data_IF_745783746271
#
_entry.id   IF_745783746271
#
_cell.length_a   1.000
_cell.length_b   1.000
_cell.length_c   1.000
_cell.angle_alpha   90.00
_cell.angle_beta   90.00
_cell.angle_gamma   90.00
#
_symmetry.space_group_name_H-M   'P 1'
#
loop_
_entity.id
_entity.type
_entity.pdbx_description
1 polymer ?
#
# COMPACT_ATOMS: atom_id res chain seq x y z
N UNK A 1 -40.44 9.27 18.52
CA UNK A 1 -39.24 8.76 19.08
C UNK A 1 -38.98 7.96 18.26
N UNK A 2 -38.20 8.33 17.05
CA UNK A 2 -37.55 7.56 15.54
C UNK A 2 -36.14 7.54 16.04
N UNK A 3 -35.80 6.24 16.42
CA UNK A 3 -34.23 5.82 16.84
C UNK A 3 -33.71 5.86 15.23
N UNK A 4 -33.04 7.03 14.64
CA UNK A 4 -32.04 7.64 13.92
C UNK A 4 -30.79 6.40 14.01
N UNK A 5 -30.92 5.09 13.02
CA UNK A 5 -30.14 4.52 13.09
C UNK A 5 -28.58 4.76 12.75
N UNK A 6 -27.60 5.55 13.01
CA UNK A 6 -26.33 5.55 12.70
C UNK A 6 -25.88 4.59 11.49
N UNK A 7 -25.64 5.57 10.65
CA UNK A 7 -25.02 4.63 9.14
C UNK A 7 -23.28 4.20 9.37
N UNK A 8 -22.80 4.04 9.82
CA UNK A 8 -21.51 3.70 10.04
C UNK A 8 -20.85 3.02 8.64
N UNK A 9 -20.56 4.22 8.09
CA UNK A 9 -19.64 4.04 6.68
C UNK A 9 -18.85 3.33 7.39
N UNK A 10 -18.21 2.13 7.28
CA UNK A 10 -17.11 1.65 7.08
C UNK A 10 -16.44 1.11 5.45
N UNK A 11 -15.76 1.74 5.00
CA UNK A 11 -15.38 1.32 3.72
C UNK A 11 -14.37 1.76 3.06
N UNK A 12 -13.62 2.86 3.66
CA UNK A 12 -12.14 3.33 3.17
C UNK A 12 -11.02 2.61 3.76
N UNK A 13 -11.37 2.15 4.89
CA UNK A 13 -9.99 1.89 6.06
C UNK A 13 -9.61 0.27 5.45
N UNK A 14 -9.67 -0.35 5.01
CA UNK A 14 -9.44 -2.22 4.70
C UNK A 14 -7.87 -2.03 4.38
N UNK A 15 -7.68 -1.22 3.17
CA UNK A 15 -6.14 -1.28 2.92
C UNK A 15 -4.91 -0.57 4.00
N UNK A 16 -5.75 0.64 4.66
CA UNK A 16 -4.66 1.61 5.31
C UNK A 16 -4.57 0.58 6.46
N UNK A 17 -5.03 -0.20 7.15
CA UNK A 17 -5.19 -1.05 8.15
C UNK A 17 -3.59 -1.73 8.09
N UNK A 18 -3.82 -2.10 7.06
CA UNK A 18 -2.24 -3.15 6.39
C UNK A 18 -0.79 -2.77 7.49
N UNK A 19 -1.40 -1.37 7.21
CA UNK A 19 0.45 -0.51 7.57
C UNK A 19 0.22 0.11 8.41
N UNK A 20 -0.67 0.62 8.98
CA UNK A 20 -0.54 0.87 10.55
C UNK A 20 -0.44 2.55 10.49
N UNK A 21 -0.28 3.46 9.52
CA UNK A 21 -0.71 4.81 9.52
C UNK A 21 -0.73 5.63 8.28
N UNK A 22 -0.08 7.16 8.51
CA UNK A 22 -0.90 7.72 7.12
C UNK A 22 -0.07 7.07 5.70
N UNK A 23 -0.79 6.35 5.31
CA UNK A 23 -0.07 5.60 4.02
C UNK A 23 -0.15 6.57 2.84
N UNK A 24 0.30 7.61 1.89
CA UNK A 24 0.13 7.38 0.64
C UNK A 24 -0.47 6.24 -0.34
N UNK A 25 -1.49 6.66 -0.68
CA UNK A 25 -2.10 5.89 -2.09
C UNK A 25 -2.59 6.42 -3.28
N UNK A 26 -2.08 5.42 -4.22
CA UNK A 26 -2.65 5.95 -5.73
C UNK A 26 -4.04 5.21 -6.57
N UNK A 27 -4.66 6.07 -7.44
CA UNK A 27 -5.35 5.60 -8.05
C UNK A 27 -5.16 4.80 -9.14
N UNK A 28 -4.15 4.90 -9.87
CA UNK A 28 -3.19 4.27 -10.84
C UNK A 28 -2.00 3.02 -10.07
N UNK A 29 -1.98 2.08 -10.67
CA UNK A 29 -0.97 1.29 -10.25
C UNK A 29 0.55 1.66 -10.33
N UNK A 30 1.28 1.48 -9.69
CA UNK A 30 2.96 1.64 -9.53
C UNK A 30 3.33 0.22 -10.58
N UNK A 31 2.80 -0.77 -10.48
CA UNK A 31 3.05 -1.57 -11.23
C UNK A 31 2.39 -1.78 -12.84
N UNK A 32 3.47 -1.95 -13.83
CA UNK A 32 2.81 -1.31 -15.09
C UNK A 32 2.35 -2.96 -15.55
N UNK A 33 1.37 -3.13 -17.06
CA UNK A 33 0.96 -3.89 -17.38
C UNK A 33 2.02 -5.41 -17.57
N UNK A 34 3.08 -5.14 -17.83
CA UNK A 34 3.76 -5.60 -18.35
C UNK A 34 5.65 -5.91 -16.96
N UNK A 35 5.02 -5.53 -16.13
CA UNK A 35 6.40 -4.94 -15.26
C UNK A 35 6.45 -6.37 -13.75
N UNK A 36 4.89 -6.76 -13.71
CA UNK A 36 4.99 -8.15 -12.84
C UNK A 36 6.09 -9.02 -12.87
N UNK A 37 6.53 -9.74 -11.62
CA UNK A 37 7.29 -10.89 -11.94
C UNK A 37 7.07 -11.56 -10.51
N UNK A 38 7.41 -12.62 -10.66
CA UNK A 38 7.18 -13.78 -9.90
C UNK A 38 7.89 -13.93 -9.17
N UNK A 39 8.09 -14.06 -7.57
CA UNK A 39 9.42 -13.97 -6.86
C UNK A 39 8.63 -15.01 -5.80
N UNK A 40 9.31 -16.48 -6.05
CA UNK A 40 8.86 -16.94 -5.56
C UNK A 40 9.63 -17.69 -3.54
N UNK A 41 10.17 -16.56 -3.02
CA UNK A 41 10.58 -16.08 -1.85
C UNK A 41 9.61 -14.97 -1.32
N UNK A 42 9.00 -15.16 -1.70
CA UNK A 42 7.36 -14.04 -0.97
C UNK A 42 6.51 -15.48 -0.54
N UNK A 43 6.34 -15.95 -1.40
CA UNK A 43 5.05 -17.13 -0.75
C UNK A 43 5.44 -17.77 0.29
N UNK A 44 3.91 -17.32 1.18
CA UNK A 44 4.22 -18.71 2.59
C UNK A 44 3.44 -17.57 3.90
N UNK A 45 3.72 -18.22 4.84
CA UNK A 45 3.36 -17.64 5.99
C UNK A 45 4.31 -16.89 6.95
N UNK A 46 3.53 -15.51 7.11
CA UNK A 46 4.51 -14.48 7.87
C UNK A 46 4.10 -14.16 8.98
N UNK A 47 4.90 -13.74 9.91
CA UNK A 47 4.47 -13.10 11.82
C UNK A 47 5.39 -11.85 11.24
N UNK A 48 4.24 -10.75 11.75
CA UNK A 48 5.77 -9.26 12.01
C UNK A 48 6.26 -9.61 13.06
N UNK A 49 7.36 -9.21 12.75
CA UNK A 49 8.64 -9.15 13.81
C UNK A 49 8.42 -8.48 15.25
N UNK A 50 7.87 -7.60 15.33
CA UNK A 50 7.32 -7.09 16.85
C UNK A 50 5.50 -7.27 17.28
N UNK A 51 5.10 -7.88 16.38
CA UNK A 51 3.78 -8.40 16.58
C UNK A 51 3.20 -9.39 16.07
N UNK A 52 4.07 -10.71 16.72
CA UNK A 52 3.53 -11.91 15.94
C UNK A 52 2.49 -12.86 16.14
N UNK A 53 1.02 -12.29 16.94
CA UNK A 53 -0.15 -12.28 16.27
C UNK A 53 -0.83 -11.87 15.20
N UNK A 54 0.48 -10.64 14.30
CA UNK A 54 -0.20 -10.13 13.26
C UNK A 54 0.37 -11.24 11.95
N UNK A 55 -0.20 -12.04 11.45
CA UNK A 55 0.25 -12.83 10.70
C UNK A 55 -0.15 -12.10 8.74
N UNK A 56 1.01 -12.70 7.80
CA UNK A 56 0.54 -12.57 6.86
C UNK A 56 0.95 -13.42 5.96
N UNK A 57 0.07 -14.11 4.88
CA UNK A 57 0.17 -14.78 4.07
C UNK A 57 0.18 -14.49 2.86
N UNK A 58 1.27 -14.78 2.27
CA UNK A 58 1.16 -14.19 0.36
C UNK A 58 1.01 -15.75 0.12
N UNK A 59 0.39 -15.84 -1.17
CA UNK A 59 -0.33 -16.85 -1.74
C UNK A 59 -0.15 -16.60 -3.63
N UNK A 60 -0.17 -17.51 -4.41
CA UNK A 60 -0.10 -17.04 -5.84
C UNK A 60 -1.54 -16.91 -6.05
N UNK A 61 -1.45 -15.75 -7.09
CA UNK A 61 -2.53 -15.91 -7.64
C UNK A 61 -2.59 -15.23 -9.29
N UNK A 62 -3.53 -15.24 -9.97
CA UNK A 62 -3.12 -15.27 -11.40
C UNK A 62 -1.96 -14.64 -11.78
N UNK A 63 -1.68 -15.67 -13.30
CA UNK A 63 -0.20 -14.86 -13.52
C UNK A 63 0.61 -14.58 -12.41
N UNK A 64 1.20 -13.63 -12.14
CA UNK A 64 2.29 -12.97 -11.53
C UNK A 64 1.93 -12.05 -10.28
N UNK A 65 0.99 -12.40 -9.94
CA UNK A 65 0.19 -11.43 -8.52
C UNK A 65 0.46 -12.59 -7.43
N UNK A 66 0.14 -12.30 -6.50
CA UNK A 66 -0.07 -12.53 -5.22
C UNK A 66 -1.41 -12.27 -4.67
N UNK A 67 -2.25 -13.12 -3.90
CA UNK A 67 -3.23 -12.86 -2.93
C UNK A 67 -2.68 -12.57 -1.64
N UNK A 68 -2.83 -11.90 -1.36
CA UNK A 68 -2.74 -11.28 0.44
C UNK A 68 -3.27 -11.50 1.46
N UNK A 69 -3.22 -12.04 2.04
CA UNK A 69 -4.32 -12.23 3.47
C UNK A 69 -3.35 -11.72 4.91
N UNK A 70 -3.88 -10.99 5.76
CA UNK A 70 -3.33 -10.26 6.74
C UNK A 70 -4.55 -10.21 7.83
N UNK A 71 -4.27 -11.19 8.77
CA UNK A 71 -4.91 -11.25 10.12
C UNK A 71 -4.12 -10.37 11.40
N UNK A 72 -4.87 -9.25 11.49
CA UNK A 72 -4.55 -8.33 12.34
C UNK A 72 -5.95 -7.91 13.72
N UNK A 73 -5.23 -8.37 14.96
CA UNK A 73 -6.54 -7.71 15.90
C UNK A 73 -7.97 -8.63 15.75
N UNK A 74 -8.19 -9.52 15.02
CA UNK A 74 -8.85 -10.92 14.85
C UNK A 74 -9.92 -10.60 13.83
N UNK A 75 -8.67 -9.43 12.69
CA UNK A 75 -9.33 -8.75 11.42
C UNK A 75 -8.47 -9.43 10.75
N UNK A 76 -9.58 -10.26 9.61
CA UNK A 76 -9.22 -10.66 8.26
C UNK A 76 -9.06 -9.72 7.32
N UNK A 77 -8.18 -9.12 6.69
CA UNK A 77 -8.05 -8.03 5.22
C UNK A 77 -7.40 -9.10 4.40
N UNK A 78 -8.35 -9.23 3.02
CA UNK A 78 -7.25 -9.99 1.68
C UNK A 78 -7.46 -8.34 1.21
N UNK A 79 -6.18 -8.63 0.18
CA UNK A 79 -5.93 -8.15 -1.07
C UNK A 79 -5.20 -8.40 -2.05
N UNK A 80 -4.55 -8.05 -2.63
CA UNK A 80 -3.96 -8.34 -3.82
C UNK A 80 -2.58 -7.51 -4.05
N UNK A 81 -1.14 -8.17 -4.48
CA UNK A 81 -0.28 -7.55 -4.41
C UNK A 81 0.56 -8.35 -6.06
N UNK A 82 1.51 -7.34 -6.65
CA UNK A 82 2.22 -7.14 -7.50
C UNK A 82 3.65 -6.99 -7.11
N UNK A 83 4.55 -7.78 -7.52
CA UNK A 83 6.09 -7.45 -7.07
C UNK A 83 6.59 -7.24 -8.56
N UNK A 84 7.34 -6.62 -8.82
CA UNK A 84 7.61 -5.67 -9.77
C UNK A 84 9.57 -5.05 -9.48
N UNK A 85 9.89 -4.25 -10.22
CA UNK A 85 11.84 -3.92 -10.21
C UNK A 85 11.46 -2.70 -11.13
N UNK A 86 12.07 -1.25 -10.21
CA UNK A 86 12.23 -0.09 -10.97
C UNK A 86 13.58 -0.09 -11.01
N UNK A 87 14.31 0.57 -11.56
CA UNK A 87 16.03 0.92 -12.08
C UNK A 87 16.52 -0.42 -10.92
N UNK A 88 16.31 -1.65 -11.12
CA UNK A 88 16.73 -2.80 -10.50
C UNK A 88 16.38 -3.02 -8.71
N UNK A 89 15.65 -2.39 -8.11
CA UNK A 89 14.94 -2.00 -6.97
C UNK A 89 14.14 -2.84 -6.67
N UNK A 90 13.56 -3.73 -6.10
CA UNK A 90 12.23 -4.35 -5.95
C UNK A 90 11.47 -3.71 -4.91
N UNK A 91 9.68 -3.93 -5.60
CA UNK A 91 8.53 -3.31 -4.63
C UNK A 91 7.28 -4.06 -4.78
N UNK A 92 6.53 -4.18 -4.03
CA UNK A 92 5.43 -4.41 -4.09
C UNK A 92 4.20 -3.34 -4.69
N UNK A 93 3.44 -3.73 -5.19
CA UNK A 93 2.17 -2.62 -5.43
C UNK A 93 1.02 -3.56 -4.83
N UNK A 94 0.92 -3.00 -3.87
CA UNK A 94 -0.19 -3.74 -2.98
C UNK A 94 -2.15 -2.96 -3.33
N UNK A 95 -3.18 -3.78 -3.85
CA UNK A 95 -4.30 -3.13 -4.26
C UNK A 95 -5.54 -3.69 -3.22
N UNK A 96 -6.18 -3.21 -3.01
CA UNK A 96 -7.66 -3.84 -2.37
C UNK A 96 -8.26 -4.53 -3.30
N UNK A 97 -8.83 -6.06 -2.79
CA UNK A 97 -9.34 -6.97 -4.02
C UNK A 97 -9.91 -6.23 -4.63
N UNK A 98 -10.27 -6.70 -6.48
CA UNK A 98 -11.35 -6.54 -6.73
C UNK A 98 -12.90 -6.72 -6.04
N UNK A 99 -13.96 -5.79 -6.48
CA UNK A 99 -14.72 -6.14 -5.33
C UNK A 99 -15.54 -6.32 -6.33
N UNK A 100 -16.47 -7.50 -6.35
CA UNK A 100 -17.67 -8.21 -6.79
C UNK A 100 -18.83 -6.93 -7.60
N UNK A 101 -18.97 -7.70 -8.89
CA UNK A 101 -19.93 -6.43 -9.40
C UNK A 101 -20.96 -5.93 -9.22
N UNK A 102 -21.55 -6.51 -7.78
CA UNK A 102 -22.80 -6.39 -7.46
C UNK A 102 -22.77 -5.63 -6.16
N UNK A 103 -21.60 -4.75 -5.77
CA UNK A 103 -21.58 -3.64 -4.67
C UNK A 103 -21.85 -2.41 -5.50
N UNK A 104 -22.46 -1.39 -5.18
CA UNK A 104 -22.32 0.26 -5.60
C UNK A 104 -22.57 0.87 -4.59
N UNK A 105 -21.73 2.24 -4.53
CA UNK A 105 -21.09 2.62 -5.50
C UNK A 105 -19.79 1.98 -5.30
N UNK A 106 -19.01 1.54 -6.69
CA UNK A 106 -17.80 0.70 -6.15
C UNK A 106 -16.84 1.75 -6.29
N UNK A 107 -16.61 1.05 -5.25
CA UNK A 107 -14.65 2.06 -4.76
C UNK A 107 -13.86 2.38 -5.76
N UNK A 108 -12.98 3.62 -5.83
CA UNK A 108 -11.78 3.86 -6.74
C UNK A 108 -10.87 2.59 -6.23
N UNK A 109 -10.49 1.84 -7.09
CA UNK A 109 -8.80 1.23 -6.78
C UNK A 109 -8.07 2.35 -5.93
N UNK A 110 -7.39 1.56 -5.11
CA UNK A 110 -6.09 2.21 -4.67
C UNK A 110 -4.98 1.54 -4.65
N UNK A 111 -3.79 1.89 -4.70
CA UNK A 111 -2.70 1.63 -4.75
C UNK A 111 -1.72 1.87 -3.97
N UNK A 112 -0.66 0.89 -3.20
CA UNK A 112 -0.18 1.23 -1.98
C UNK A 112 1.30 0.56 -2.69
N UNK A 113 2.58 1.34 -2.49
CA UNK A 113 3.53 1.05 -3.26
C UNK A 113 4.29 0.94 -1.85
N UNK A 114 5.43 -0.13 -1.71
CA UNK A 114 5.66 -0.42 -0.45
C UNK A 114 7.40 -1.20 -1.21
N UNK A 115 8.46 -0.76 -0.82
CA UNK A 115 9.75 -0.85 -1.17
C UNK A 115 10.40 -2.32 -0.31
N UNK A 116 10.33 -2.93 -1.44
CA UNK A 116 11.45 -4.65 -0.67
C UNK A 116 12.65 -4.17 -0.74
N UNK A 117 13.09 -4.36 0.73
CA UNK A 117 14.68 -3.84 0.99
C UNK A 117 15.42 -5.11 1.23
N UNK A 118 14.57 -5.84 1.93
CA UNK A 118 15.34 -7.82 2.11
C UNK A 118 13.85 -8.46 1.80
N UNK A 119 14.21 -10.02 1.34
CA UNK A 119 13.21 -11.02 1.50
C UNK A 119 13.70 -11.87 2.33
N UNK A 120 15.16 -12.17 2.87
CA UNK A 120 15.50 -13.18 3.70
C UNK A 120 16.26 -13.15 4.55
N UNK A 121 16.63 -13.23 5.73
CA UNK A 121 15.82 -14.21 6.34
C UNK A 121 14.74 -13.50 6.81
N UNK A 122 14.76 -12.33 6.90
CA UNK A 122 13.49 -11.68 7.22
C UNK A 122 13.10 -10.07 6.25
N UNK A 123 11.62 -10.68 5.90
CA UNK A 123 11.24 -9.59 5.07
C UNK A 123 11.23 -8.20 5.56
N UNK A 124 12.22 -7.26 4.79
CA UNK A 124 11.83 -5.89 5.33
C UNK A 124 11.39 -5.30 3.92
N UNK A 125 10.38 -3.95 4.40
CA UNK A 125 9.59 -3.11 3.69
C UNK A 125 9.60 -1.64 4.10
N UNK A 126 9.94 -0.62 2.98
CA UNK A 126 9.65 0.89 3.13
C UNK A 126 9.09 1.12 2.76
N UNK A 127 8.01 2.16 3.22
CA UNK A 127 6.23 2.95 2.39
C UNK A 127 7.39 4.29 2.01
N UNK A 128 6.71 5.06 0.76
CA UNK A 128 7.15 5.92 0.70
C UNK A 128 6.64 6.79 1.48
N UNK A 129 7.70 7.62 2.17
CA UNK A 129 7.45 8.52 3.40
C UNK A 129 6.15 9.44 3.23
N UNK A 130 5.16 9.58 4.21
CA UNK A 130 3.73 10.46 4.04
C UNK A 130 4.66 12.29 4.57
N UNK A 131 5.38 11.91 5.40
CA UNK A 131 5.79 13.46 5.55
C UNK A 131 6.38 13.86 5.00
N UNK A 132 7.80 13.32 4.58
CA UNK A 132 8.76 13.81 3.35
C UNK A 132 8.19 14.37 1.96
N UNK A 133 6.82 13.53 1.52
CA UNK A 133 5.90 13.62 0.17
C UNK A 133 5.00 14.87 0.53
N UNK A 134 4.62 15.18 1.56
CA UNK A 134 3.48 16.20 1.91
C UNK A 134 4.25 17.85 2.33
N UNK A 135 5.71 17.21 2.37
CA UNK A 135 6.54 18.43 2.27
C UNK A 135 6.84 18.94 0.88
N UNK A 136 7.47 18.10 0.26
CA UNK A 136 7.75 18.02 -1.48
C UNK A 136 6.60 18.36 -2.07
N UNK A 137 5.47 17.72 -2.19
CA UNK A 137 3.94 19.04 -2.55
C UNK A 137 3.70 19.89 -1.82
N UNK A 138 3.79 20.78 -0.91
CA UNK A 138 3.41 21.77 -0.60
C UNK A 138 4.39 22.39 -1.03
N UNK A 139 5.27 22.53 -1.16
CA UNK A 139 6.84 22.99 -1.73
C UNK A 139 6.78 22.95 -3.34
N UNK A 140 6.39 22.14 -3.75
CA UNK A 140 6.44 21.84 -5.34
C UNK A 140 5.10 21.14 -5.90
N UNK A 141 4.10 21.76 -5.94
CA UNK A 141 3.06 21.17 -6.56
C UNK A 141 2.90 20.48 -7.68
N UNK A 142 3.48 20.60 -8.63
CA UNK A 142 3.64 20.36 -9.80
C UNK A 142 4.58 19.13 -9.80
N UNK A 143 5.27 18.51 -8.52
CA UNK A 143 6.32 17.23 -8.77
C UNK A 143 6.04 16.00 -8.80
N UNK A 144 4.60 15.52 -8.61
CA UNK A 144 3.48 14.98 -9.20
C UNK A 144 2.17 15.18 -9.13
N UNK A 145 1.31 14.64 -9.71
CA UNK A 145 -0.44 14.68 -9.92
C UNK A 145 -0.77 14.07 -8.67
N UNK A 146 -1.48 14.75 -7.74
CA UNK A 146 -2.02 14.60 -6.68
C UNK A 146 -3.22 15.20 -6.10
N UNK A 147 -3.90 14.60 -5.19
CA UNK A 147 -5.51 15.32 -4.47
C UNK A 147 -4.94 15.15 -3.07
N UNK A 148 -5.08 16.58 -1.97
CA UNK A 148 -4.90 16.87 -0.68
C UNK A 148 -6.45 16.42 0.00
N UNK A 149 -7.09 15.14 0.72
CA UNK A 149 -8.04 15.49 0.93
C UNK A 149 -8.20 15.21 2.86
N UNK A 150 -9.21 16.40 3.27
CA UNK A 150 -8.99 17.11 4.32
C UNK A 150 -10.67 16.39 4.83
N UNK A 151 -10.36 15.70 5.85
CA UNK A 151 -11.73 14.91 6.69
C UNK A 151 -11.43 15.58 7.97
N UNK A 152 -10.85 16.45 8.26
CA UNK A 152 -11.20 17.32 9.45
C UNK A 152 -9.71 18.08 9.49
N UNK A 153 -9.98 19.12 10.73
CA UNK A 153 -8.93 20.18 11.31
C UNK A 153 -7.22 20.15 11.37
N UNK A 154 -7.30 19.05 11.39
CA UNK A 154 -5.73 18.37 11.96
C UNK A 154 -5.18 17.77 10.76
N UNK A 155 -3.86 18.52 11.23
CA UNK A 155 -2.61 17.78 10.17
C UNK A 155 -2.97 16.16 9.35
N UNK A 156 -2.91 15.28 10.77
CA UNK A 156 -3.29 13.93 10.37
C UNK A 156 -4.70 13.32 10.07
N UNK A 157 -5.69 14.78 9.62
CA UNK A 157 -6.62 13.93 8.96
C UNK A 157 -6.59 14.73 7.53
N UNK A 158 -5.37 14.40 6.90
CA UNK A 158 -4.80 14.94 5.53
C UNK A 158 -4.56 13.59 5.10
N UNK A 159 -5.12 13.42 3.91
CA UNK A 159 -4.72 12.35 3.13
C UNK A 159 -4.22 12.70 1.72
N UNK A 160 -2.93 12.48 1.43
CA UNK A 160 -2.98 13.04 0.25
C UNK A 160 -2.94 11.17 -1.34
N UNK A 161 -3.90 11.50 -2.33
CA UNK A 161 -3.91 10.67 -2.96
C UNK A 161 -3.35 11.00 -3.86
N UNK A 162 -2.58 10.37 -5.04
CA UNK A 162 -1.41 10.55 -6.25
C UNK A 162 -2.79 10.13 -7.01
N UNK A 163 -2.66 10.80 -8.32
CA UNK A 163 -3.88 10.55 -9.38
C UNK A 163 -2.92 10.87 -10.73
N UNK A 164 -1.66 10.76 -10.86
CA UNK A 164 -0.70 10.77 -11.78
C UNK A 164 -0.46 8.82 -12.37
N UNK A 165 -0.55 9.10 -13.39
CA UNK A 165 -0.33 7.59 -14.43
C UNK A 165 0.76 6.79 -13.85
N UNK A 166 0.83 5.36 -14.35
CA UNK A 166 1.84 4.79 -13.92
C UNK A 166 3.07 5.01 -14.54
N UNK A 167 3.10 5.81 -15.50
CA UNK A 167 4.68 5.83 -16.37
C UNK A 167 4.86 7.11 -15.07
N UNK A 168 4.31 7.68 -15.24
CA UNK A 168 4.76 9.21 -13.96
C UNK A 168 4.83 8.79 -13.19
N UNK A 169 4.22 8.17 -12.65
CA UNK A 169 4.49 7.41 -10.96
C UNK A 169 5.85 6.46 -10.58
N UNK A 170 6.18 5.53 -11.77
CA UNK A 170 7.12 5.05 -11.82
C UNK A 170 8.64 6.09 -12.27
N UNK A 171 8.60 7.08 -12.83
CA UNK A 171 9.53 8.49 -13.42
C UNK A 171 9.82 8.78 -11.82
N UNK A 172 8.74 9.09 -11.08
CA UNK A 172 8.97 10.48 -9.89
C UNK A 172 9.72 9.06 -8.69
N UNK A 173 9.43 7.99 -8.53
CA UNK A 173 9.70 6.88 -7.93
C UNK A 173 11.12 6.79 -8.36
N UNK A 174 11.53 6.25 -9.25
CA UNK A 174 13.08 6.51 -9.40
C UNK A 174 13.86 7.67 -9.55
N UNK A 175 13.71 8.77 -9.54
CA UNK A 175 13.96 10.01 -8.94
C UNK A 175 14.57 10.11 -7.73
N UNK A 176 13.28 9.39 -6.94
CA UNK A 176 13.49 9.83 -5.49
C UNK A 176 13.74 8.46 -4.83
N UNK A 177 14.27 7.44 -5.35
CA UNK A 177 14.92 6.11 -4.58
C UNK A 177 16.11 6.54 -3.98
N UNK A 178 17.22 7.15 -3.99
CA UNK A 178 17.95 7.16 -3.10
C UNK A 178 18.10 8.60 -1.80
N UNK A 179 16.78 9.84 -2.28
CA UNK A 179 16.57 10.77 -1.76
C UNK A 179 16.40 10.13 0.05
N UNK A 180 17.39 11.28 0.43
CA UNK A 180 17.21 11.37 2.08
C UNK A 180 15.75 11.50 2.73
N UNK A 181 15.06 10.66 3.40
CA UNK A 181 14.15 10.85 4.17
C UNK A 181 12.74 10.52 3.39
N UNK A 182 12.91 10.15 2.10
CA UNK A 182 11.75 9.10 1.03
C UNK A 182 11.32 8.30 1.39
N UNK A 183 12.09 7.26 1.99
CA UNK A 183 11.70 6.06 2.33
C UNK A 183 11.91 5.40 3.76
N UNK A 184 10.81 5.33 4.51
CA UNK A 184 10.95 4.65 6.13
C UNK A 184 10.01 3.56 6.06
N UNK A 185 11.09 3.00 6.99
CA UNK A 185 10.95 1.07 7.45
C UNK A 185 10.12 1.17 8.12
N UNK A 186 8.67 0.33 7.15
CA UNK A 186 7.06 0.39 8.05
C UNK A 186 6.85 -1.00 8.63
N UNK A 187 7.30 -2.24 7.81
CA UNK A 187 7.52 -3.38 8.17
C UNK A 187 8.30 -4.29 7.95
N UNK A 188 8.59 -5.20 9.17
CA UNK A 188 9.06 -6.86 9.10
C UNK A 188 8.60 -7.74 9.06
N UNK A 189 8.80 -8.57 8.68
CA UNK A 189 7.75 -9.84 8.69
C UNK A 189 9.10 -11.19 8.38
N UNK A 190 8.91 -11.82 9.40
CA UNK A 190 9.82 -13.36 9.73
C UNK A 190 8.97 -14.36 8.92
N UNK A 191 9.70 -15.50 8.96
CA UNK A 191 8.68 -16.47 8.67
C UNK A 191 8.13 -17.35 9.52
N UNK A 192 6.76 -17.61 9.50
CA UNK A 192 5.98 -18.25 10.92
C UNK A 192 6.35 -19.59 10.85
N UNK A 193 6.83 -19.63 12.28
CA UNK A 193 6.76 -21.28 12.80
C UNK A 193 5.95 -22.20 13.08
#
# INVERSE_FOLDING_TARGET
MKAMKELTIPLLSAVAVILGGCVTTSVYPFCGENDAVFEPALLGHWTKVQHPEERWTFERDNGDGYRVVCVSEGKTNTGQAHFFKLAGQPFLDFSAPTWKEDIQPQPVPSHILVRVTQIAPTMKMADLSYEWLGQLLATNPAALRHLVIKTGDKPEDRRIVLTADTPELQRFVIRHLKTEGSWKESLGLQPAK
#
